data_IF_299043250662
#
_entry.id   IF_299043250662
#
_cell.length_a   1.000
_cell.length_b   1.000
_cell.length_c   1.000
_cell.angle_alpha   90.00
_cell.angle_beta   90.00
_cell.angle_gamma   90.00
#
_symmetry.space_group_name_H-M   'P 1'
#
loop_
_entity.id
_entity.type
_entity.pdbx_description
1 polymer ?
#
# COMPACT_ATOMS: atom_id res chain seq x y z
N UNK A 1 20.33 -0.09 1.80
CA UNK A 1 21.00 1.37 2.49
C UNK A 1 20.57 2.52 1.98
N UNK A 2 20.04 3.13 1.43
CA UNK A 2 19.74 4.56 1.23
C UNK A 2 18.11 4.43 1.79
N UNK A 3 17.62 3.35 1.96
CA UNK A 3 16.02 4.18 2.56
C UNK A 3 16.93 4.01 4.25
N UNK A 4 17.84 3.29 4.47
CA UNK A 4 17.68 3.25 5.97
C UNK A 4 18.41 4.65 6.62
N UNK A 5 19.21 4.82 5.62
CA UNK A 5 20.14 6.18 5.59
C UNK A 5 18.79 7.22 5.76
N UNK A 6 17.75 7.17 5.10
CA UNK A 6 16.44 8.68 4.94
C UNK A 6 15.46 7.90 6.33
N UNK A 7 16.13 7.08 7.41
CA UNK A 7 15.18 6.61 8.74
C UNK A 7 14.11 5.66 8.35
N UNK A 8 14.05 5.53 6.98
CA UNK A 8 13.01 4.44 6.58
C UNK A 8 13.32 3.11 7.74
N UNK A 9 12.21 3.00 8.17
CA UNK A 9 12.04 1.53 9.07
C UNK A 9 11.13 0.46 8.74
N UNK A 10 10.18 0.30 7.56
CA UNK A 10 9.61 -0.33 7.36
C UNK A 10 10.04 -0.57 5.80
N UNK A 11 9.68 -1.65 4.99
CA UNK A 11 9.24 -1.93 3.65
C UNK A 11 8.38 -2.80 3.35
N UNK A 12 7.54 -2.26 2.46
CA UNK A 12 6.33 -2.61 1.92
C UNK A 12 6.78 -3.86 0.32
N UNK A 13 6.51 -4.82 0.63
CA UNK A 13 6.29 -5.64 -0.54
C UNK A 13 4.58 -5.50 -1.35
N UNK A 14 4.18 -4.39 -2.11
CA UNK A 14 3.12 -4.19 -2.98
C UNK A 14 2.50 -5.77 -3.07
N UNK A 15 3.02 -6.60 -3.82
CA UNK A 15 2.40 -7.90 -4.09
C UNK A 15 3.53 -8.61 -4.26
N UNK A 16 3.26 -9.84 -3.71
CA UNK A 16 4.22 -11.43 -3.61
C UNK A 16 3.82 -11.84 -5.59
N UNK A 17 3.28 -11.35 -6.23
CA UNK A 17 2.57 -11.69 -7.74
C UNK A 17 1.57 -10.90 -8.16
N UNK A 18 1.50 -10.59 -9.41
CA UNK A 18 0.84 -9.47 -10.19
C UNK A 18 0.11 -10.82 -11.91
N UNK A 19 -1.00 -11.12 -11.62
CA UNK A 19 -1.26 -11.99 -12.69
C UNK A 19 -0.56 -13.21 -12.93
N UNK A 20 0.11 -13.42 -13.90
CA UNK A 20 1.35 -14.48 -14.31
C UNK A 20 2.69 -14.54 -13.77
N UNK A 21 3.20 -13.27 -13.16
CA UNK A 21 4.12 -12.90 -12.73
C UNK A 21 4.47 -12.77 -11.19
N UNK A 22 5.46 -14.26 -10.68
CA UNK A 22 5.23 -13.73 -8.97
C UNK A 22 6.86 -14.13 -8.13
N UNK A 23 6.85 -13.61 -7.20
CA UNK A 23 8.26 -12.81 -6.86
C UNK A 23 8.96 -14.08 -5.87
N UNK A 24 8.13 -15.26 -5.32
CA UNK A 24 9.09 -16.77 -4.90
C UNK A 24 8.45 -17.36 -5.41
N UNK A 25 8.65 -18.65 -4.86
CA UNK A 25 9.06 -19.99 -5.56
C UNK A 25 7.14 -20.90 -4.87
N UNK A 26 6.61 -19.91 -5.28
CA UNK A 26 4.76 -20.85 -4.81
C UNK A 26 4.68 -22.31 -5.53
N UNK A 27 4.11 -23.05 -5.02
CA UNK A 27 4.37 -24.25 -5.40
C UNK A 27 2.71 -24.51 -6.16
N UNK A 28 1.74 -23.55 -4.98
CA UNK A 28 0.12 -23.50 -5.92
C UNK A 28 0.52 -22.59 -7.12
N UNK A 29 0.74 -21.15 -6.97
CA UNK A 29 1.11 -20.48 -8.31
C UNK A 29 2.06 -20.80 -9.04
N UNK A 30 2.53 -21.67 -9.16
CA UNK A 30 3.85 -22.67 -10.50
C UNK A 30 2.94 -23.88 -11.04
N UNK A 31 1.87 -24.35 -10.41
CA UNK A 31 0.89 -25.53 -10.88
C UNK A 31 -0.20 -24.57 -11.70
N UNK A 32 -0.69 -23.56 -11.44
CA UNK A 32 -1.37 -22.44 -11.96
C UNK A 32 -0.71 -22.04 -13.25
N UNK A 33 0.47 -22.19 -13.44
CA UNK A 33 1.34 -21.80 -14.89
C UNK A 33 1.81 -20.53 -14.52
N UNK A 34 2.02 -19.79 -13.74
CA UNK A 34 2.59 -18.55 -13.18
C UNK A 34 4.07 -18.83 -13.49
N UNK A 35 4.69 -17.83 -13.59
CA UNK A 35 6.26 -17.63 -13.96
C UNK A 35 6.84 -16.64 -12.68
N UNK A 36 7.96 -17.25 -12.45
CA UNK A 36 9.09 -16.55 -11.81
C UNK A 36 10.65 -16.18 -12.05
N UNK A 37 10.99 -15.12 -11.29
CA UNK A 37 12.64 -14.73 -11.85
C UNK A 37 13.54 -16.30 -11.07
N UNK A 38 14.61 -16.07 -11.55
CA UNK A 38 15.91 -17.06 -11.35
C UNK A 38 15.87 -17.03 -9.95
N UNK A 39 15.62 -15.79 -9.43
CA UNK A 39 15.59 -15.43 -8.02
C UNK A 39 14.80 -15.70 -7.06
N UNK A 40 14.53 -15.84 -5.74
CA UNK A 40 13.44 -16.28 -5.14
C UNK A 40 13.62 -14.44 -4.76
N UNK A 41 13.13 -13.75 -4.91
CA UNK A 41 13.19 -12.01 -4.68
C UNK A 41 12.78 -11.55 -3.20
N UNK A 42 12.06 -12.67 -2.24
CA UNK A 42 10.84 -12.65 -1.05
C UNK A 42 12.11 -12.67 0.09
N UNK A 43 12.92 -14.19 -0.38
CA UNK A 43 14.33 -14.30 0.48
C UNK A 43 14.86 -13.40 0.58
N UNK A 44 15.20 -12.79 -0.96
CA UNK A 44 16.22 -11.82 -0.69
C UNK A 44 15.95 -10.33 0.04
N UNK A 45 14.56 -10.11 -0.15
CA UNK A 45 14.47 -8.84 0.56
C UNK A 45 14.28 -9.13 2.12
N UNK A 46 13.65 -9.96 2.63
CA UNK A 46 13.45 -10.33 3.86
C UNK A 46 15.08 -10.61 4.43
N UNK A 47 15.93 -11.28 4.02
CA UNK A 47 17.43 -11.65 4.49
C UNK A 47 18.34 -9.65 4.31
N UNK A 48 17.76 -8.67 3.64
CA UNK A 48 17.95 -7.71 3.50
C UNK A 48 17.29 -6.66 4.35
N UNK A 49 16.46 -7.26 4.78
CA UNK A 49 15.44 -6.47 6.09
C UNK A 49 15.65 -6.64 7.40
N UNK A 50 16.35 -8.02 7.23
CA UNK A 50 16.85 -8.93 8.11
C UNK A 50 18.64 -8.19 9.54
N UNK A 51 19.10 -7.87 7.86
CA UNK A 51 20.63 -7.28 8.03
C UNK A 51 20.13 -6.03 7.87
N UNK A 52 19.69 -4.96 7.86
CA UNK A 52 19.75 -3.65 8.45
C UNK A 52 18.76 -3.18 9.53
N UNK A 53 17.73 -4.32 10.14
CA UNK A 53 17.06 -3.87 11.03
C UNK A 53 15.87 -3.37 10.55
N UNK A 54 15.24 -3.49 9.87
CA UNK A 54 13.97 -3.13 8.99
C UNK A 54 12.74 -3.95 9.09
N UNK A 55 11.49 -3.50 9.44
CA UNK A 55 10.15 -4.05 9.15
C UNK A 55 9.56 -4.59 8.22
N UNK A 56 9.75 -6.02 7.69
CA UNK A 56 9.14 -6.10 6.33
C UNK A 56 7.44 -6.77 6.41
N UNK A 57 6.77 -5.98 5.58
CA UNK A 57 5.17 -6.12 5.04
C UNK A 57 4.63 -6.88 3.72
N UNK A 58 4.51 -7.79 4.07
CA UNK A 58 4.79 -9.20 2.78
C UNK A 58 2.83 -8.77 2.41
N UNK A 59 3.39 -8.30 1.01
CA UNK A 59 1.97 -7.76 0.23
C UNK A 59 1.28 -9.21 -0.74
N UNK A 60 0.12 -9.42 0.07
CA UNK A 60 -0.40 -10.65 -1.15
C UNK A 60 -0.44 -10.72 -2.79
N UNK A 61 -1.05 -11.79 -3.00
CA UNK A 61 -1.00 -11.93 -4.20
C UNK A 61 -2.24 -11.16 -4.90
N UNK A 62 -1.80 -10.94 -5.96
CA UNK A 62 -2.87 -10.20 -7.29
C UNK A 62 -3.45 -10.36 -8.28
N UNK A 63 -4.38 -11.60 -8.22
CA UNK A 63 -4.64 -12.25 -9.58
C UNK A 63 -5.18 -10.92 -10.51
N UNK A 64 -4.99 -9.96 -10.51
CA UNK A 64 -5.87 -9.22 -11.39
C UNK A 64 -7.04 -9.16 -11.86
N UNK A 65 -7.79 -10.32 -11.71
CA UNK A 65 -9.27 -10.09 -11.73
C UNK A 65 -9.86 -9.65 -11.22
N UNK A 66 -9.73 -8.65 -9.74
CA UNK A 66 -10.64 -7.44 -9.41
C UNK A 66 -10.18 -6.49 -10.10
N UNK A 67 -9.52 -6.25 -11.29
CA UNK A 67 -8.81 -4.99 -11.54
C UNK A 67 -9.81 -5.16 -13.10
N UNK A 68 -10.27 -6.56 -13.50
CA UNK A 68 -11.14 -6.36 -14.55
C UNK A 68 -12.70 -6.41 -14.07
N UNK A 69 -12.99 -7.12 -13.07
CA UNK A 69 -14.62 -7.41 -12.50
C UNK A 69 -15.48 -6.23 -11.49
N UNK A 70 -14.14 -5.51 -10.85
CA UNK A 70 -14.85 -4.62 -9.74
C UNK A 70 -15.14 -5.25 -8.16
N UNK A 71 -14.63 -6.59 -8.64
CA UNK A 71 -14.61 -7.57 -7.55
C UNK A 71 -13.87 -8.53 -6.52
N UNK A 72 -13.57 -8.06 -5.54
CA UNK A 72 -12.61 -8.42 -4.90
C UNK A 72 -12.32 -9.74 -4.09
N UNK A 73 -13.39 -10.18 -4.31
CA UNK A 73 -13.94 -11.47 -3.75
C UNK A 73 -12.43 -12.86 -4.64
N UNK A 74 -12.45 -12.43 -5.71
CA UNK A 74 -11.65 -13.63 -6.34
C UNK A 74 -10.34 -13.76 -5.89
N UNK A 75 -9.93 -12.80 -5.06
CA UNK A 75 -8.42 -12.38 -4.63
C UNK A 75 -8.42 -13.92 -3.62
N UNK A 76 -9.46 -14.10 -2.71
CA UNK A 76 -9.38 -15.05 -1.57
C UNK A 76 -9.40 -16.41 -2.13
N UNK A 77 -9.28 -16.84 -2.89
CA UNK A 77 -9.60 -17.87 -3.95
C UNK A 77 -7.94 -18.57 -4.05
N UNK A 78 -7.09 -17.62 -4.29
CA UNK A 78 -5.51 -18.07 -4.25
C UNK A 78 -4.75 -17.08 -3.14
N UNK A 79 -5.12 -16.34 -2.49
CA UNK A 79 -4.36 -16.49 -0.97
C UNK A 79 -4.50 -17.31 -0.19
N UNK A 80 -5.87 -17.63 0.15
CA UNK A 80 -5.81 -18.82 0.76
C UNK A 80 -4.52 -19.83 1.06
N UNK A 81 -3.83 -20.19 0.11
CA UNK A 81 -3.20 -20.58 -0.33
C UNK A 81 -1.69 -20.13 -0.03
N UNK A 82 -1.33 -18.98 -0.60
CA UNK A 82 -1.08 -18.40 -0.42
C UNK A 82 0.22 -17.70 1.01
N UNK A 83 -0.98 -17.48 1.74
CA UNK A 83 -0.67 -16.96 3.08
C UNK A 83 0.27 -18.11 3.92
N UNK A 84 -0.50 -18.98 3.63
CA UNK A 84 -0.33 -20.61 4.31
C UNK A 84 1.27 -20.51 4.04
N UNK A 85 1.19 -20.94 2.39
CA UNK A 85 2.57 -21.02 2.10
C UNK A 85 4.24 -19.96 2.50
N UNK A 86 3.54 -19.08 2.46
CA UNK A 86 4.13 -17.74 2.85
C UNK A 86 4.75 -17.95 4.19
N UNK A 87 3.69 -18.03 5.41
CA UNK A 87 4.24 -18.15 6.79
C UNK A 87 5.01 -19.25 6.57
N UNK A 88 4.88 -19.83 6.47
CA UNK A 88 5.67 -21.81 6.70
C UNK A 88 7.12 -21.56 5.95
N UNK A 89 7.29 -21.05 5.07
CA UNK A 89 8.38 -20.74 4.10
C UNK A 89 9.57 -19.57 4.68
N UNK A 90 8.79 -18.61 5.02
CA UNK A 90 9.27 -17.33 5.65
C UNK A 90 8.97 -16.26 7.01
N UNK A 91 8.02 -16.84 6.95
CA UNK A 91 7.09 -15.67 8.39
C UNK A 91 8.13 -16.35 9.69
N UNK A 92 8.36 -17.66 10.25
CA UNK A 92 8.86 -18.53 11.00
C UNK A 92 10.83 -18.43 10.99
N UNK A 93 11.03 -17.69 9.74
CA UNK A 93 12.69 -17.68 9.62
C UNK A 93 13.40 -16.40 9.36
N UNK A 94 12.63 -15.28 9.50
CA UNK A 94 12.84 -13.88 9.64
C UNK A 94 12.33 -13.10 10.60
N UNK A 95 13.40 -12.27 11.29
CA UNK A 95 12.86 -11.78 12.17
C UNK A 95 12.15 -10.26 11.55
N UNK A 96 12.45 -10.06 10.32
CA UNK A 96 11.78 -8.81 9.77
C UNK A 96 10.47 -9.36 9.27
N UNK A 97 10.02 -10.19 9.07
CA UNK A 97 8.72 -10.46 8.76
C UNK A 97 7.73 -9.64 9.68
N UNK A 98 7.33 -8.61 9.99
CA UNK A 98 6.50 -7.53 10.80
C UNK A 98 5.08 -8.09 10.56
N UNK A 99 4.27 -8.44 9.30
CA UNK A 99 3.17 -7.77 9.33
C UNK A 99 2.55 -8.29 7.67
N UNK A 100 1.36 -7.72 7.39
CA UNK A 100 0.79 -8.71 5.91
C UNK A 100 0.32 -7.28 5.53
N UNK A 101 0.07 -7.06 4.34
CA UNK A 101 -0.44 -5.83 2.94
C UNK A 101 -1.47 -7.15 2.78
N UNK A 102 -2.50 -6.63 2.69
CA UNK A 102 -3.48 -7.15 1.86
C UNK A 102 -3.55 -6.07 0.35
N UNK A 103 -2.85 -6.69 -0.39
CA UNK A 103 -2.80 -5.68 -1.24
C UNK A 103 -3.76 -5.49 -2.53
N UNK A 104 -5.20 -5.17 -1.97
CA UNK A 104 -6.31 -4.98 -3.33
C UNK A 104 -6.52 -3.62 -2.79
N UNK A 105 -5.98 -3.25 -3.70
CA UNK A 105 -6.50 -1.53 -3.82
C UNK A 105 -7.10 -0.96 -4.53
N UNK A 106 -7.91 -0.71 -3.85
CA UNK A 106 -9.93 -0.50 -3.57
C UNK A 106 -10.25 1.04 -3.45
N UNK A 107 -11.74 0.81 -4.33
CA UNK A 107 -11.96 2.45 -4.05
C UNK A 107 -13.39 1.71 -3.01
N UNK A 108 -14.10 2.83 -2.67
CA UNK A 108 -15.54 2.86 -1.65
C UNK A 108 -16.37 1.61 -2.33
N UNK A 109 -16.24 1.85 -4.01
CA UNK A 109 -17.01 1.09 -5.27
C UNK A 109 -16.82 -0.47 -5.42
N UNK A 110 -15.29 -1.14 -4.87
CA UNK A 110 -15.39 -2.50 -5.10
C UNK A 110 -16.23 -3.08 -4.10
N UNK A 111 -16.80 -4.50 -5.28
CA UNK A 111 -17.72 -5.03 -4.78
C UNK A 111 -16.76 -6.46 -3.64
N UNK A 112 -17.67 -7.02 -2.74
CA UNK A 112 -17.14 -8.11 -2.04
C UNK A 112 -15.79 -7.06 -1.05
N UNK A 113 -15.56 -6.18 -0.98
CA UNK A 113 -14.27 -5.54 -0.28
C UNK A 113 -14.24 -6.31 1.04
N UNK A 114 -15.23 -6.01 2.06
CA UNK A 114 -15.82 -6.12 3.22
C UNK A 114 -15.08 -8.07 3.64
N UNK A 115 -16.30 -8.55 3.10
CA UNK A 115 -15.36 -10.04 3.01
C UNK A 115 -14.26 -10.45 2.68
N UNK A 116 -13.85 -10.22 1.65
CA UNK A 116 -12.48 -10.38 1.01
C UNK A 116 -11.75 -9.85 2.31
N UNK A 117 -11.83 -8.79 2.51
CA UNK A 117 -10.43 -8.20 3.55
C UNK A 117 -10.49 -9.13 4.84
N UNK A 118 -11.77 -9.12 5.46
CA UNK A 118 -12.14 -9.87 6.39
C UNK A 118 -11.77 -11.41 6.87
N UNK A 119 -12.09 -12.36 5.58
CA UNK A 119 -11.12 -13.36 5.86
C UNK A 119 -9.89 -13.61 4.90
N UNK A 120 -9.18 -12.86 4.35
CA UNK A 120 -7.86 -12.63 4.25
C UNK A 120 -7.24 -12.11 5.30
N UNK A 121 -7.69 -11.43 6.05
CA UNK A 121 -7.15 -10.53 7.26
C UNK A 121 -6.85 -11.33 8.33
N UNK A 122 -8.15 -12.39 8.42
CA UNK A 122 -8.52 -13.36 9.60
C UNK A 122 -6.83 -14.49 9.08
N UNK A 123 -7.10 -14.89 8.46
CA UNK A 123 -6.03 -15.86 7.72
C UNK A 123 -5.06 -15.47 8.26
N UNK A 124 -4.33 -14.76 7.69
CA UNK A 124 -3.15 -13.85 7.68
C UNK A 124 -3.24 -14.19 9.31
N UNK A 125 -3.61 -13.52 10.44
CA UNK A 125 -3.73 -13.81 11.76
C UNK A 125 -3.60 -14.51 12.31
N UNK A 126 -4.33 -15.34 12.05
CA UNK A 126 -4.57 -17.11 12.72
C UNK A 126 -3.02 -17.72 11.93
N UNK A 127 -2.54 -17.60 10.98
CA UNK A 127 -1.33 -18.33 10.74
C UNK A 127 -0.18 -17.86 11.51
N UNK A 128 -0.40 -16.36 11.51
CA UNK A 128 1.17 -15.95 12.04
C UNK A 128 0.55 -15.43 14.13
N UNK A 129 -0.15 -15.54 14.43
CA UNK A 129 -0.14 -15.93 15.69
C UNK A 129 -0.69 -14.10 15.99
N UNK A 130 -1.28 -13.53 15.07
CA UNK A 130 -1.24 -11.99 15.41
C UNK A 130 -0.95 -11.44 15.12
N UNK A 131 0.17 -11.23 13.98
CA UNK A 131 0.87 -10.12 13.18
C UNK A 131 -0.42 -9.51 12.28
N UNK A 132 0.57 -7.77 12.45
CA UNK A 132 -0.40 -6.91 12.25
C UNK A 132 -0.48 -6.81 10.81
N UNK A 133 -1.74 -6.38 9.99
CA UNK A 133 -2.22 -6.88 8.88
C UNK A 133 -2.33 -4.73 8.62
N UNK A 134 -2.32 -4.79 7.07
CA UNK A 134 -2.63 -3.06 6.45
C UNK A 134 -3.87 -3.41 4.97
N UNK A 135 -4.13 -2.30 5.33
CA UNK A 135 -4.69 -2.27 3.58
C UNK A 135 -4.39 -0.81 2.90
N UNK A 136 -4.15 -0.37 2.02
CA UNK A 136 -4.02 1.17 0.88
C UNK A 136 -5.36 0.72 -0.11
N UNK A 137 -6.16 1.56 0.56
CA UNK A 137 -6.91 2.24 -0.61
C UNK A 137 -7.18 3.55 -0.69
N UNK A 138 -7.67 4.01 -2.37
CA UNK A 138 -7.31 5.50 -2.66
C UNK A 138 -8.95 5.94 -2.21
N UNK A 139 -8.67 7.66 -2.21
CA UNK A 139 -9.86 8.50 -2.30
C UNK A 139 -10.38 9.16 -3.41
N UNK A 140 -11.58 9.03 -3.69
CA UNK A 140 -12.46 9.51 -4.57
C UNK A 140 -11.92 10.94 -4.94
N UNK A 141 -11.35 11.84 -4.46
CA UNK A 141 -11.24 13.16 -4.77
C UNK A 141 -11.26 13.52 -6.00
N UNK A 142 -11.21 14.73 -6.10
CA UNK A 142 -11.19 16.19 -7.42
C UNK A 142 -10.13 15.64 -8.21
N UNK A 143 -9.19 14.74 -7.98
CA UNK A 143 -8.54 13.98 -9.20
C UNK A 143 -8.31 12.53 -9.45
N UNK A 144 -9.37 12.33 -8.58
CA UNK A 144 -10.68 10.87 -8.97
C UNK A 144 -10.08 10.48 -10.59
N UNK A 145 -9.76 9.50 -11.07
CA UNK A 145 -9.83 9.05 -12.30
C UNK A 145 -10.08 7.22 -12.42
N UNK A 146 -10.13 6.96 -13.61
CA UNK A 146 -11.33 5.78 -13.61
C UNK A 146 -10.66 5.17 -14.96
N UNK A 147 -10.36 3.59 -15.24
CA UNK A 147 -9.93 3.23 -16.56
C UNK A 147 -11.03 2.96 -17.32
N UNK A 148 -11.52 3.47 -18.50
CA UNK A 148 -12.40 2.90 -19.48
C UNK A 148 -12.29 3.30 -20.90
N UNK A 149 -12.23 1.70 -21.00
CA UNK A 149 -11.97 1.35 -22.98
C UNK A 149 -10.87 1.88 -23.17
N UNK A 150 -9.48 1.66 -21.84
CA UNK A 150 -8.61 1.63 -21.96
C UNK A 150 -7.84 2.66 -21.77
N UNK A 151 -8.56 4.08 -21.52
CA UNK A 151 -8.28 5.37 -21.50
C UNK A 151 -8.44 6.23 -20.05
N UNK A 152 -7.81 6.94 -19.36
CA UNK A 152 -8.47 7.59 -18.21
C UNK A 152 -8.62 8.38 -18.19
N UNK A 153 -10.19 8.49 -17.71
CA UNK A 153 -11.62 9.35 -17.51
C UNK A 153 -11.61 9.48 -16.41
N UNK A 154 -12.11 11.10 -15.94
CA UNK A 154 -12.47 11.57 -14.59
C UNK A 154 -13.28 10.82 -14.00
N UNK A 155 -13.22 10.40 -13.05
CA UNK A 155 -13.93 9.58 -12.13
C UNK A 155 -15.18 10.69 -11.18
N UNK A 156 -16.23 10.07 -10.47
CA UNK A 156 -16.82 10.51 -10.23
C UNK A 156 -16.10 10.96 -8.69
N UNK A 157 -16.14 12.42 -8.26
CA UNK A 157 -15.96 12.99 -7.07
C UNK A 157 -16.93 12.90 -6.01
N UNK A 158 -16.33 12.36 -5.04
CA UNK A 158 -17.40 12.00 -3.44
C UNK A 158 -17.39 13.19 -2.93
N UNK A 159 -18.71 13.19 -1.74
CA UNK A 159 -18.78 14.55 -1.15
C UNK A 159 -17.79 13.76 -0.17
N UNK A 160 -17.76 14.79 1.44
CA UNK A 160 -16.93 14.31 2.12
C UNK A 160 -17.44 13.46 3.13
N UNK A 161 -19.08 14.05 3.34
CA UNK A 161 -20.31 13.23 4.26
C UNK A 161 -20.21 11.83 3.29
N UNK A 162 -20.62 11.82 2.42
CA UNK A 162 -20.79 10.22 1.35
C UNK A 162 -19.28 9.04 1.57
N UNK A 163 -18.15 9.96 1.95
CA UNK A 163 -16.88 8.95 2.16
C UNK A 163 -17.03 8.90 3.71
N UNK A 164 -17.16 9.32 4.52
CA UNK A 164 -17.52 9.41 5.89
C UNK A 164 -18.61 7.83 6.22
N UNK A 165 -19.56 7.93 5.48
CA UNK A 165 -20.55 6.83 5.49
C UNK A 165 -19.86 6.22 4.96
N UNK A 166 -19.74 5.86 4.04
CA UNK A 166 -19.13 4.24 3.67
C UNK A 166 -17.77 3.91 3.72
N UNK A 167 -16.75 4.64 3.94
CA UNK A 167 -15.73 3.94 5.17
C UNK A 167 -16.28 3.74 6.70
N UNK A 168 -16.99 4.55 7.17
CA UNK A 168 -17.47 4.19 8.27
C UNK A 168 -17.97 2.43 8.44
N UNK A 169 -18.63 2.01 7.27
CA UNK A 169 -19.32 0.79 6.67
C UNK A 169 -18.21 0.03 6.69
N UNK A 170 -17.33 0.39 5.87
CA UNK A 170 -16.46 -0.69 5.34
C UNK A 170 -15.48 -0.99 6.68
N UNK A 171 -14.88 0.12 7.68
CA UNK A 171 -13.73 -0.18 8.69
C UNK A 171 -15.14 -0.77 9.92
N UNK A 172 -16.06 -0.87 10.00
CA UNK A 172 -17.01 -1.56 10.96
C UNK A 172 -16.89 -3.29 10.46
N UNK A 173 -17.13 -3.72 9.03
CA UNK A 173 -16.95 -4.60 9.18
C UNK A 173 -15.28 -5.40 8.73
N UNK A 174 -14.13 -4.33 9.27
CA UNK A 174 -12.78 -5.17 9.20
C UNK A 174 -12.08 -4.77 10.34
N UNK A 175 -12.43 -4.30 11.16
CA UNK A 175 -11.69 -3.90 12.26
C UNK A 175 -11.34 -4.55 13.14
N UNK A 176 -11.87 -6.06 13.63
CA UNK A 176 -11.45 -7.10 14.14
C UNK A 176 -10.05 -7.35 13.53
N UNK A 177 -9.32 -7.36 12.07
CA UNK A 177 -8.89 -7.95 11.16
C UNK A 177 -7.94 -7.17 10.74
N UNK A 178 -8.26 -5.78 10.68
CA UNK A 178 -7.60 -5.15 9.98
C UNK A 178 -6.88 -3.75 11.16
N UNK A 179 -5.21 -3.87 11.44
CA UNK A 179 -4.98 -3.12 12.25
C UNK A 179 -4.27 -1.23 11.68
N UNK A 180 -4.15 -1.68 10.54
CA UNK A 180 -3.70 0.12 9.91
C UNK A 180 -4.32 -0.05 8.16
N UNK A 181 -4.65 1.61 8.21
CA UNK A 181 -5.00 1.66 6.65
C UNK A 181 -4.43 2.96 6.39
N UNK A 182 -3.90 2.87 5.03
CA UNK A 182 -2.82 3.71 4.76
C UNK A 182 -3.61 4.44 3.25
N UNK A 183 -4.37 5.37 3.51
CA UNK A 183 -4.97 5.95 2.48
C UNK A 183 -4.12 6.30 1.37
N UNK A 184 -4.19 6.56 -0.04
CA UNK A 184 -3.24 7.01 -0.90
C UNK A 184 -3.66 8.00 -1.00
N UNK A 185 -3.02 9.24 -1.88
CA UNK A 185 -3.54 10.45 -1.93
C UNK A 185 -3.63 10.91 -3.23
N UNK A 186 -3.27 10.09 -3.91
CA UNK A 186 -2.79 10.58 -5.20
C UNK A 186 -4.17 10.74 -6.11
N UNK A 187 -5.21 11.26 -5.50
CA UNK A 187 -6.76 10.83 -6.43
C UNK A 187 -7.27 12.51 -5.93
N UNK A 188 -6.77 13.04 -4.54
CA UNK A 188 -7.22 13.98 -4.16
C UNK A 188 -6.40 15.38 -4.34
N UNK A 189 -7.17 16.54 -4.32
CA UNK A 189 -6.17 17.83 -4.28
C UNK A 189 -5.82 18.32 -3.30
N UNK A 190 -4.70 19.23 -3.07
CA UNK A 190 -4.03 19.68 -2.30
C UNK A 190 -4.58 20.91 -1.24
N UNK A 191 -5.90 21.14 -1.56
CA UNK A 191 -7.02 21.88 -1.21
C UNK A 191 -7.73 20.94 -0.08
N UNK A 192 -7.94 19.63 -0.35
CA UNK A 192 -8.38 18.36 -0.17
C UNK A 192 -7.74 18.11 0.98
N UNK A 193 -6.82 17.75 1.55
CA UNK A 193 -5.59 16.89 2.08
C UNK A 193 -6.30 17.79 3.49
N UNK A 194 -6.77 18.24 4.30
CA UNK A 194 -6.82 18.50 5.38
C UNK A 194 -8.11 17.82 5.75
N UNK A 195 -9.29 17.87 4.84
CA UNK A 195 -10.48 17.92 5.18
C UNK A 195 -10.62 16.31 5.15
N UNK A 196 -10.15 15.26 4.13
CA UNK A 196 -10.26 13.87 4.16
C UNK A 196 -9.13 13.29 4.77
N UNK A 197 -8.32 14.12 5.38
CA UNK A 197 -7.29 12.82 6.41
C UNK A 197 -7.72 13.64 7.82
N UNK A 198 -8.13 14.76 7.88
CA UNK A 198 -8.96 14.43 9.27
C UNK A 198 -10.38 13.55 9.68
N UNK A 199 -10.93 13.58 8.26
CA UNK A 199 -11.96 12.57 8.52
C UNK A 199 -11.82 10.63 8.54
N UNK A 200 -10.60 10.31 7.76
CA UNK A 200 -9.95 9.48 7.87
C UNK A 200 -9.66 8.95 9.09
N UNK A 201 -8.76 9.89 9.99
CA UNK A 201 -7.87 9.79 11.32
C UNK A 201 -9.41 9.52 12.08
N UNK A 202 -10.24 10.42 12.18
CA UNK A 202 -11.44 10.41 12.83
C UNK A 202 -11.98 9.09 12.98
N UNK A 203 -12.48 8.21 11.72
CA UNK A 203 -12.62 6.82 11.18
C UNK A 203 -11.65 6.03 11.97
N UNK A 204 -10.71 6.00 12.15
CA UNK A 204 -9.62 5.29 12.37
C UNK A 204 -9.68 5.01 14.09
N UNK A 205 -9.34 6.15 14.56
CA UNK A 205 -9.65 6.35 15.89
C UNK A 205 -10.83 5.57 16.13
N UNK A 206 -11.84 5.58 15.70
CA UNK A 206 -13.11 5.00 16.11
C UNK A 206 -13.45 4.12 16.57
N UNK A 207 -12.51 3.33 15.38
CA UNK A 207 -12.76 1.71 15.27
C UNK A 207 -10.99 1.00 15.95
N UNK A 208 -10.10 1.83 16.40
CA UNK A 208 -9.09 1.27 16.65
C UNK A 208 -7.51 0.76 15.98
N UNK A 209 -8.52 1.33 14.38
CA UNK A 209 -7.32 1.19 13.32
C UNK A 209 -6.01 2.39 13.52
N UNK A 210 -5.01 1.84 13.03
CA UNK A 210 -4.02 2.77 12.57
C UNK A 210 -4.20 3.84 11.71
N UNK A 211 -4.49 5.00 11.55
CA UNK A 211 -4.16 5.66 10.07
C UNK A 211 -3.32 5.72 9.31
N UNK A 212 -2.87 5.51 8.33
CA UNK A 212 -1.80 5.36 7.72
C UNK A 212 -1.83 6.90 6.80
N UNK A 213 -1.12 7.37 5.66
CA UNK A 213 -0.60 8.18 4.52
C UNK A 213 -0.05 7.12 3.71
N UNK A 214 -0.30 6.78 2.62
CA UNK A 214 -0.05 6.47 1.64
C UNK A 214 0.82 7.52 0.46
N UNK A 215 1.32 8.54 1.02
CA UNK A 215 2.26 9.75 0.21
C UNK A 215 2.68 9.36 -1.21
N UNK A 216 2.24 9.50 -2.49
CA UNK A 216 2.42 9.38 -3.67
C UNK A 216 4.00 9.94 -3.60
N UNK A 217 4.90 9.73 -3.96
CA UNK A 217 6.21 10.04 -4.67
C UNK A 217 6.16 10.42 -5.75
N UNK A 218 5.40 10.50 -6.96
CA UNK A 218 5.17 10.44 -7.82
C UNK A 218 4.24 12.27 -8.38
N UNK A 219 4.39 12.82 -9.72
CA UNK A 219 3.29 13.72 -10.09
C UNK A 219 2.55 13.50 -11.02
N UNK A 220 1.50 13.47 -10.81
CA UNK A 220 0.06 12.64 -12.08
C UNK A 220 -0.16 14.10 -12.54
N UNK A 221 -0.01 15.56 -12.57
CA UNK A 221 -0.41 16.63 -13.29
C UNK A 221 0.75 17.00 -14.06
N UNK A 222 1.77 16.15 -14.38
CA UNK A 222 2.84 16.45 -15.36
C UNK A 222 2.32 16.10 -16.82
N UNK A 223 2.69 16.45 -17.94
CA UNK A 223 2.46 15.83 -18.95
C UNK A 223 3.06 14.28 -19.33
N UNK A 224 4.12 14.15 -18.89
CA UNK A 224 4.72 13.01 -18.93
C UNK A 224 4.16 12.46 -17.03
N UNK A 225 3.41 11.52 -17.18
CA UNK A 225 3.18 10.67 -16.11
C UNK A 225 4.36 9.97 -14.83
N UNK A 226 3.81 9.91 -14.30
CA UNK A 226 4.57 8.89 -13.06
C UNK A 226 6.35 9.65 -13.17
N UNK A 227 6.73 11.15 -12.97
CA UNK A 227 7.95 11.39 -12.41
C UNK A 227 7.90 11.98 -11.24
N UNK A 228 8.90 11.40 -10.31
CA UNK A 228 9.25 11.97 -9.25
C UNK A 228 8.77 13.47 -8.80
N UNK A 229 8.00 13.52 -7.85
CA UNK A 229 7.16 15.03 -7.43
C UNK A 229 8.23 16.14 -6.81
N UNK A 230 7.90 16.98 -7.10
CA UNK A 230 8.45 17.94 -6.06
C UNK A 230 8.68 18.22 -4.72
N UNK A 231 9.58 18.26 -4.05
CA UNK A 231 9.97 18.09 -2.72
C UNK A 231 8.32 19.10 -1.77
N UNK A 232 8.26 20.32 -2.43
CA UNK A 232 7.39 20.85 -1.98
C UNK A 232 5.86 20.63 -2.11
N UNK A 233 5.72 19.66 -2.79
CA UNK A 233 4.34 19.05 -3.16
C UNK A 233 4.31 17.83 -1.81
N UNK A 234 4.95 17.55 -2.25
CA UNK A 234 5.72 16.26 -1.00
C UNK A 234 4.86 16.44 0.65
N UNK A 235 6.02 17.80 0.89
CA UNK A 235 5.85 18.52 1.93
C UNK A 235 4.51 18.50 2.23
N UNK A 236 3.68 19.06 1.19
CA UNK A 236 1.96 19.60 1.66
C UNK A 236 1.34 18.48 2.08
N UNK A 237 2.04 16.67 1.50
CA UNK A 237 0.92 15.76 1.69
C UNK A 237 1.57 15.21 3.72
N UNK A 238 2.93 15.48 3.43
CA UNK A 238 3.51 14.77 5.16
C UNK A 238 2.82 15.66 6.26
N UNK A 239 2.29 17.23 5.65
CA UNK A 239 2.13 18.05 7.09
C UNK A 239 0.81 17.90 7.07
N UNK A 240 0.42 17.77 5.52
CA UNK A 240 -1.39 17.68 6.41
C UNK A 240 -1.88 16.39 7.32
N UNK A 241 -1.01 15.39 6.70
CA UNK A 241 -1.01 13.88 7.39
C UNK A 241 -0.92 14.45 8.81
N UNK A 242 0.63 14.95 9.51
CA UNK A 242 1.01 15.30 10.63
C UNK A 242 -0.36 16.52 11.14
N UNK A 243 -1.20 17.28 10.36
CA UNK A 243 -1.84 18.22 11.17
C UNK A 243 -3.04 17.34 11.69
N UNK A 244 -3.21 16.17 10.56
CA UNK A 244 -4.48 15.53 11.03
C UNK A 244 -3.86 14.33 11.60
N UNK A 245 -3.03 14.28 12.44
CA UNK A 245 -2.45 13.08 13.72
C UNK A 245 -2.33 12.01 12.97
N UNK A 246 -1.98 11.62 12.27
CA UNK A 246 -1.82 10.13 11.44
C UNK A 246 -0.70 9.72 12.29
N UNK A 247 -0.32 8.26 12.18
CA UNK A 247 0.22 7.12 12.85
C UNK A 247 1.64 7.12 12.01
N UNK A 248 1.68 6.92 11.27
CA UNK A 248 2.54 6.39 10.18
C UNK A 248 2.50 7.34 8.56
N UNK A 249 3.71 7.66 8.06
CA UNK A 249 3.84 7.72 6.94
C UNK A 249 4.49 6.67 6.09
N UNK A 250 3.94 6.23 5.07
CA UNK A 250 4.57 5.44 4.23
C UNK A 250 4.56 5.82 2.46
N UNK A 251 5.11 5.78 1.50
CA UNK A 251 5.41 6.18 0.08
C UNK A 251 5.45 5.16 -0.80
N UNK A 252 4.54 5.32 -1.98
CA UNK A 252 4.93 4.82 -2.74
C UNK A 252 5.43 5.72 -4.08
N UNK A 253 6.31 5.27 -4.54
CA UNK A 253 7.18 4.48 -4.10
C UNK A 253 8.54 5.30 -3.98
N UNK A 254 9.34 4.32 -3.31
CA UNK A 254 11.07 4.65 -2.81
C UNK A 254 11.72 4.27 -4.32
N UNK A 255 11.78 3.30 -4.55
CA UNK A 255 13.12 2.60 -5.69
C UNK A 255 13.24 3.47 -7.07
N UNK A 256 11.91 4.17 -7.98
CA UNK A 256 11.79 4.64 -8.76
C UNK A 256 11.41 6.68 -8.65
N UNK A 257 11.22 6.91 -7.44
CA UNK A 257 10.48 8.50 -6.97
C UNK A 257 11.54 9.04 -6.10
N UNK A 258 11.93 8.33 -5.48
CA UNK A 258 12.90 8.80 -4.40
C UNK A 258 14.59 8.42 -4.01
N UNK A 259 14.55 7.07 -4.79
CA UNK A 259 16.01 6.56 -4.67
C UNK A 259 17.13 7.52 -5.47
N UNK A 260 18.33 8.27 -4.95
CA UNK A 260 19.09 8.26 -5.54
C UNK A 260 19.97 7.61 -6.71
N UNK A 261 19.55 6.11 -6.91
CA UNK A 261 20.07 5.38 -8.08
C UNK A 261 19.04 5.08 -9.12
N UNK A 262 17.88 6.03 -8.91
CA UNK A 262 16.94 5.79 -10.01
C UNK A 262 17.18 6.07 -11.06
N UNK A 263 16.49 5.92 -12.08
CA UNK A 263 16.62 6.27 -13.73
C UNK A 263 16.28 7.48 -14.07
N UNK A 264 15.35 7.80 -13.00
CA UNK A 264 15.00 9.64 -12.79
C UNK A 264 15.80 10.33 -11.65
N UNK A 265 16.89 11.14 -12.34
CA UNK A 265 17.42 12.08 -11.80
C UNK A 265 16.85 13.23 -10.65
N UNK A 266 14.94 13.38 -11.05
CA UNK A 266 14.54 14.35 -10.21
C UNK A 266 14.21 13.14 -8.90
N UNK A 267 14.66 11.96 -8.61
CA UNK A 267 14.27 10.92 -7.11
C UNK A 267 14.90 11.48 -7.00
N UNK A 268 16.94 11.28 -7.22
CA UNK A 268 18.00 12.00 -6.33
C UNK A 268 17.77 13.20 -5.37
N UNK A 269 17.37 14.53 -6.18
CA UNK A 269 16.84 15.74 -5.82
C UNK A 269 15.77 15.68 -4.55
N UNK A 270 15.22 14.82 -4.88
CA UNK A 270 13.86 14.53 -4.14
C UNK A 270 14.37 14.00 -2.43
N UNK A 271 15.28 12.76 -2.87
CA UNK A 271 16.17 12.38 -1.88
C UNK A 271 16.74 13.52 -0.97
N UNK A 272 17.18 14.11 -1.46
CA UNK A 272 18.11 14.97 -0.86
C UNK A 272 17.52 16.17 -0.31
N UNK A 273 16.74 16.43 -1.17
CA UNK A 273 15.65 17.75 -0.32
C UNK A 273 14.91 17.23 0.94
N UNK A 274 14.28 15.75 1.06
CA UNK A 274 13.59 15.58 1.93
C UNK A 274 14.56 14.81 3.23
N UNK A 275 15.97 14.59 2.80
CA UNK A 275 17.00 14.80 4.15
C UNK A 275 17.29 16.47 4.34
N UNK A 276 17.25 17.16 3.78
CA UNK A 276 17.65 18.44 4.36
C UNK A 276 16.75 18.83 5.06
N UNK A 277 15.28 18.80 4.67
CA UNK A 277 14.26 19.46 5.33
C UNK A 277 14.10 18.60 6.94
N UNK A 278 14.43 17.13 6.73
CA UNK A 278 14.24 16.71 8.22
C UNK A 278 15.57 16.73 8.86
N UNK A 279 16.67 17.31 8.67
CA UNK A 279 18.10 17.36 9.15
C UNK A 279 18.34 15.55 9.21
N UNK A 280 17.79 14.89 8.49
CA UNK A 280 19.25 13.76 8.30
C UNK A 280 20.43 13.83 7.56
N UNK A 281 21.44 13.47 8.33
CA UNK A 281 22.75 13.63 7.80
C UNK A 281 23.18 12.04 6.98
#
# INVERSE_FOLDING_TARGET
QYMKGMGIDTVILIRSGYRKFITYPSEYLLKKGCYMPSVDLVDMFLNLADKYDMIFYFGLYDSGRYWDTGELSWEVEDNKYVIDEVWKRYGKHHKSFGGWYISGEISRKTKGAINAFYTMGKQCKDVSGGLPTFISPWIDGKKAVMVNGGQLTKADVISVEEHEKEWNEIFDGIHEVIDACAFQDGHIDYDELDTFFTINKKLADKYGIQCWTNAETFDRDMPIRFLPIKFDKLRMKLEAAKRAGYDKAITFEFSHFMSPQSAYLQAGHLYDRYKEYFGIK
#
